data_IF_254729699675
#
_entry.id   IF_254729699675
#
_cell.length_a   1.000
_cell.length_b   1.000
_cell.length_c   1.000
_cell.angle_alpha   90.00
_cell.angle_beta   90.00
_cell.angle_gamma   90.00
#
_symmetry.space_group_name_H-M   'P 1'
#
loop_
_entity.id
_entity.type
_entity.pdbx_description
1 polymer ?
#
# COMPACT_ATOMS: atom_id res chain seq x y z
N UNK A 1 5.37 -24.53 -0.78
CA UNK A 1 5.81 -23.26 -1.07
C UNK A 1 5.05 -21.79 -0.89
N UNK A 2 3.82 -21.99 -0.84
CA UNK A 2 3.08 -20.74 -0.60
C UNK A 2 3.42 -20.07 0.66
N UNK A 3 3.42 -21.02 1.82
CA UNK A 3 3.70 -20.73 2.93
C UNK A 3 4.96 -20.16 3.54
N UNK A 4 6.13 -20.58 2.97
CA UNK A 4 7.84 -20.30 2.84
C UNK A 4 7.40 -18.60 2.33
N UNK A 5 6.96 -18.78 1.02
CA UNK A 5 7.07 -17.37 0.27
C UNK A 5 6.15 -16.22 1.40
N UNK A 6 5.00 -16.48 1.66
CA UNK A 6 4.70 -15.45 2.80
C UNK A 6 5.11 -15.18 4.14
N UNK A 7 5.81 -16.04 4.43
CA UNK A 7 6.93 -16.16 5.67
C UNK A 7 8.03 -14.86 5.06
N UNK A 8 8.63 -15.07 3.96
CA UNK A 8 9.83 -14.51 3.74
C UNK A 8 9.36 -13.08 2.99
N UNK A 9 7.83 -12.71 2.59
CA UNK A 9 7.25 -11.70 1.90
C UNK A 9 6.80 -10.75 3.44
N UNK A 10 6.48 -11.63 4.39
CA UNK A 10 6.20 -10.74 5.40
C UNK A 10 7.30 -10.11 6.28
N UNK A 11 8.61 -10.55 6.54
CA UNK A 11 9.56 -10.52 6.57
C UNK A 11 10.31 -9.15 6.04
N UNK A 12 10.68 -9.11 5.53
CA UNK A 12 11.02 -7.87 4.12
C UNK A 12 9.97 -7.13 3.96
N UNK A 13 8.97 -7.24 3.88
CA UNK A 13 7.61 -6.06 4.68
C UNK A 13 7.64 -5.68 5.71
N UNK A 14 7.91 -5.92 6.86
CA UNK A 14 7.96 -5.73 8.32
C UNK A 14 9.23 -4.78 8.19
N UNK A 15 10.73 -5.38 7.97
CA UNK A 15 11.98 -4.79 7.69
C UNK A 15 11.56 -3.43 7.16
N UNK A 16 11.06 -3.30 5.68
CA UNK A 16 11.29 -2.30 5.40
C UNK A 16 10.19 -1.22 5.62
N UNK A 17 8.90 -1.76 6.93
CA UNK A 17 7.77 -0.79 7.68
C UNK A 17 8.43 -0.62 8.74
N UNK A 18 9.21 -0.96 9.23
CA UNK A 18 10.05 -0.56 10.34
C UNK A 18 11.14 0.43 10.27
N UNK A 19 11.85 0.19 9.19
CA UNK A 19 12.73 1.61 8.83
C UNK A 19 12.45 2.61 8.15
N UNK A 20 10.93 2.47 7.83
CA UNK A 20 10.42 3.76 7.31
C UNK A 20 9.72 4.41 8.44
N UNK A 21 9.39 3.50 9.62
CA UNK A 21 8.46 4.05 10.58
C UNK A 21 9.13 4.38 11.81
N UNK A 22 10.22 4.35 12.21
CA UNK A 22 11.06 4.31 13.45
C UNK A 22 11.73 5.24 13.17
N UNK A 23 11.98 6.60 14.12
CA UNK A 23 13.43 7.19 14.08
C UNK A 23 13.94 7.49 14.91
N UNK A 24 15.45 6.52 14.84
CA UNK A 24 16.12 6.37 15.78
C UNK A 24 16.48 7.59 17.06
N UNK A 25 16.78 8.73 16.12
CA UNK A 25 16.95 9.60 17.40
C UNK A 25 16.39 10.11 17.90
N UNK A 26 14.76 10.13 17.87
CA UNK A 26 13.83 10.57 18.70
C UNK A 26 12.94 9.26 19.00
N UNK A 27 13.71 8.00 19.03
CA UNK A 27 13.36 6.94 19.79
C UNK A 27 11.47 6.57 19.44
N UNK A 28 10.91 7.38 18.60
CA UNK A 28 9.41 6.81 18.38
C UNK A 28 9.12 6.89 16.62
N UNK A 29 7.45 6.36 16.74
CA UNK A 29 7.25 6.30 15.13
C UNK A 29 7.00 7.64 14.66
N UNK A 30 7.18 7.67 13.60
CA UNK A 30 7.26 8.85 12.73
C UNK A 30 6.05 9.73 12.55
N UNK A 31 5.28 10.53 12.81
CA UNK A 31 4.41 11.62 12.87
C UNK A 31 3.99 11.57 11.34
N UNK A 32 2.64 10.65 11.54
CA UNK A 32 1.86 10.74 9.91
C UNK A 32 1.85 9.58 9.09
N UNK A 33 2.94 8.33 10.09
CA UNK A 33 3.23 7.26 8.76
C UNK A 33 2.34 6.38 8.67
N UNK A 34 1.30 6.50 9.42
CA UNK A 34 -0.47 5.76 8.60
C UNK A 34 -1.03 6.61 8.26
N UNK A 35 -0.95 7.88 7.65
CA UNK A 35 -1.60 8.33 6.90
C UNK A 35 -1.44 8.54 5.19
N UNK A 36 -0.13 7.95 4.99
CA UNK A 36 0.00 7.24 3.76
C UNK A 36 -0.13 6.11 3.10
N UNK A 37 -1.23 5.88 1.81
CA UNK A 37 -1.66 4.73 1.35
C UNK A 37 -0.59 3.49 1.41
N UNK A 38 0.74 3.63 1.16
CA UNK A 38 1.86 2.93 0.84
C UNK A 38 1.87 2.21 2.54
N UNK A 39 1.71 2.83 3.10
CA UNK A 39 2.35 1.93 4.31
C UNK A 39 1.06 1.57 5.33
N UNK A 40 -0.21 1.99 5.00
CA UNK A 40 -1.26 1.33 5.20
C UNK A 40 -1.55 -0.03 4.39
N UNK A 41 -1.31 0.31 2.94
CA UNK A 41 -1.25 -1.21 1.87
C UNK A 41 -0.02 -2.48 2.43
N UNK A 42 0.84 -1.82 2.65
CA UNK A 42 2.27 -3.15 3.29
C UNK A 42 1.88 -3.34 4.69
N UNK A 43 0.97 -2.30 5.60
CA UNK A 43 0.83 -3.33 6.77
C UNK A 43 -0.48 -4.36 6.68
N UNK A 44 -1.16 -3.85 5.50
CA UNK A 44 -2.16 -4.77 5.45
C UNK A 44 -1.77 -6.26 4.76
N UNK A 45 -1.06 -6.04 3.75
CA UNK A 45 -0.04 -7.01 3.27
C UNK A 45 0.87 -7.95 4.56
N UNK A 46 1.26 -7.24 5.21
CA UNK A 46 2.01 -8.00 6.19
C UNK A 46 1.38 -8.76 7.17
N UNK A 47 0.10 -8.38 7.22
CA UNK A 47 -0.73 -8.99 8.05
C UNK A 47 -1.53 -10.22 7.26
N UNK A 48 -1.71 -9.65 6.48
CA UNK A 48 -2.33 -11.21 5.14
C UNK A 48 -0.99 -12.15 4.93
N UNK A 49 0.22 -11.71 4.79
CA UNK A 49 1.70 -12.71 4.16
C UNK A 49 2.07 -13.66 5.97
N UNK A 50 1.55 -12.61 7.13
CA UNK A 50 1.64 -13.24 8.40
C UNK A 50 0.41 -14.73 9.01
N UNK A 51 -0.92 -14.17 8.44
CA UNK A 51 -2.41 -15.12 8.36
C UNK A 51 -1.49 -16.28 7.25
N UNK A 52 -1.36 -16.42 6.19
CA UNK A 52 -1.24 -17.30 5.21
C UNK A 52 0.29 -18.34 5.33
N UNK A 53 1.35 -17.47 6.54
CA UNK A 53 2.29 -18.11 6.68
C UNK A 53 1.68 -18.76 8.16
N UNK A 54 1.52 -18.57 8.93
CA UNK A 54 0.77 -19.15 10.24
C UNK A 54 -0.27 -20.43 9.95
N UNK A 55 -0.74 -20.52 8.57
CA UNK A 55 -1.89 -21.86 8.45
C UNK A 55 -1.43 -22.49 8.19
N UNK A 56 -1.27 -23.45 9.18
CA UNK A 56 -0.83 -24.91 9.03
C UNK A 56 -1.87 -25.33 8.20
N UNK A 57 -1.38 -27.11 8.13
CA UNK A 57 -2.05 -27.82 7.07
C UNK A 57 -3.84 -27.86 7.34
N UNK A 58 -3.92 -27.48 7.92
CA UNK A 58 -5.40 -27.40 9.04
C UNK A 58 -6.15 -26.03 8.26
N UNK A 59 -6.03 -26.15 7.02
CA UNK A 59 -7.26 -25.05 6.15
C UNK A 59 -8.93 -25.11 6.64
N UNK A 60 -9.10 -25.42 7.52
CA UNK A 60 -10.23 -26.04 8.19
C UNK A 60 -10.83 -24.72 8.97
N UNK A 61 -10.05 -24.40 9.30
CA UNK A 61 -10.47 -23.06 10.31
C UNK A 61 -10.97 -21.54 9.26
N UNK A 62 -12.31 -21.22 9.64
CA UNK A 62 -13.07 -20.43 8.55
C UNK A 62 -12.46 -19.23 8.39
N UNK A 63 -11.71 -18.55 9.04
CA UNK A 63 -10.89 -17.37 8.71
C UNK A 63 -9.52 -17.36 8.05
N UNK A 64 -8.92 -18.61 8.18
CA UNK A 64 -8.05 -19.12 7.47
C UNK A 64 -8.59 -19.18 5.84
N UNK A 65 -9.72 -20.10 5.80
CA UNK A 65 -10.01 -20.53 4.12
C UNK A 65 -10.35 -19.06 3.42
N UNK A 66 -10.80 -17.74 4.60
CA UNK A 66 -11.14 -16.49 3.69
C UNK A 66 -10.20 -15.70 3.43
N UNK A 67 -8.90 -15.67 4.03
CA UNK A 67 -7.44 -15.40 3.82
C UNK A 67 -6.88 -15.92 2.38
N UNK A 68 -6.94 -17.45 2.66
CA UNK A 68 -6.77 -17.91 1.35
C UNK A 68 -7.38 -18.18 0.21
N UNK A 69 -8.58 -18.06 0.23
CA UNK A 69 -9.45 -17.77 -1.11
C UNK A 69 -8.84 -16.82 -2.16
N UNK A 70 -9.10 -17.15 -3.21
CA UNK A 70 -8.61 -16.54 -4.31
C UNK A 70 -8.96 -15.27 -4.88
N UNK A 71 -10.17 -14.40 -4.24
CA UNK A 71 -10.86 -13.45 -4.15
C UNK A 71 -9.85 -12.12 -3.66
N UNK A 72 -9.85 -12.50 -2.35
CA UNK A 72 -8.67 -11.78 -1.29
C UNK A 72 -7.09 -11.82 -1.49
N UNK A 73 -6.66 -12.95 -2.34
CA UNK A 73 -5.58 -12.92 -2.76
C UNK A 73 -5.24 -12.22 -3.79
N UNK A 74 -5.96 -12.22 -4.95
CA UNK A 74 -6.29 -11.10 -5.87
C UNK A 74 -6.28 -9.56 -5.57
N UNK A 75 -7.17 -9.68 -4.22
CA UNK A 75 -7.65 -8.11 -3.78
C UNK A 75 -6.22 -7.73 -3.09
N UNK A 76 -5.52 -8.58 -2.49
CA UNK A 76 -4.14 -7.80 -1.83
C UNK A 76 -3.42 -7.63 -2.86
N UNK A 77 -3.33 -8.59 -3.64
CA UNK A 77 -1.99 -8.26 -5.01
C UNK A 77 -2.13 -6.70 -5.63
N UNK A 78 -3.68 -7.08 -6.04
CA UNK A 78 -3.64 -5.17 -6.70
C UNK A 78 -3.92 -4.31 -5.76
N UNK A 79 -3.75 -4.40 -4.44
CA UNK A 79 -4.03 -3.06 -3.68
C UNK A 79 -2.41 -2.48 -3.64
N UNK A 80 -1.49 -3.86 -3.26
CA UNK A 80 -0.13 -3.56 -3.19
C UNK A 80 0.88 -3.03 -4.90
N UNK A 81 0.51 -3.80 -5.78
CA UNK A 81 0.52 -3.12 -6.88
C UNK A 81 0.54 -2.04 -7.78
N UNK A 82 -0.81 -1.66 -7.28
CA UNK A 82 -1.19 -0.05 -7.77
C UNK A 82 -0.71 1.09 -6.87
N UNK A 83 0.14 0.61 -4.85
CA UNK A 83 1.09 1.81 -4.69
C UNK A 83 2.13 1.64 -5.45
N UNK A 84 2.75 0.34 -6.01
CA UNK A 84 4.07 0.60 -7.22
C UNK A 84 3.50 1.43 -7.95
N UNK A 85 3.07 0.95 -9.05
CA UNK A 85 2.78 1.91 -10.17
C UNK A 85 2.06 3.44 -9.99
N UNK A 86 1.81 3.61 -8.77
CA UNK A 86 1.17 4.96 -8.45
C UNK A 86 2.59 5.40 -8.16
N UNK A 87 3.21 4.96 -7.15
CA UNK A 87 4.66 5.41 -6.82
C UNK A 87 5.49 5.79 -8.00
N UNK A 88 5.82 4.70 -9.21
CA UNK A 88 6.93 4.74 -10.53
C UNK A 88 6.28 5.34 -11.10
N UNK A 89 5.14 5.33 -11.61
CA UNK A 89 4.06 6.05 -12.72
C UNK A 89 3.87 7.58 -12.58
N UNK A 90 3.73 7.95 -11.47
CA UNK A 90 2.40 9.35 -10.83
C UNK A 90 3.79 10.22 -9.99
N UNK A 91 4.04 9.88 -8.75
CA UNK A 91 4.48 10.27 -7.61
C UNK A 91 6.21 10.57 -8.10
N UNK A 92 6.91 9.49 -9.01
CA UNK A 92 8.31 10.03 -9.30
C UNK A 92 8.49 10.88 -10.61
N UNK A 93 7.60 10.92 -11.42
CA UNK A 93 7.52 11.66 -12.93
C UNK A 93 7.03 13.08 -12.26
N UNK A 94 6.69 13.13 -11.45
CA UNK A 94 5.41 14.39 -11.12
C UNK A 94 6.76 15.24 -10.03
N UNK A 95 7.21 14.39 -9.19
CA UNK A 95 8.51 14.96 -8.63
C UNK A 95 9.62 15.71 -9.48
N UNK A 96 9.63 14.77 -10.24
CA UNK A 96 11.14 15.38 -11.31
C UNK A 96 10.75 16.43 -11.92
N UNK A 97 9.30 16.61 -12.38
CA UNK A 97 8.72 17.29 -13.29
C UNK A 97 8.74 18.91 -12.76
N UNK A 98 8.53 18.93 -11.25
CA UNK A 98 8.61 19.69 -10.13
C UNK A 98 9.52 20.11 -9.53
N UNK A 99 10.95 19.53 -9.52
CA UNK A 99 12.24 19.43 -9.06
C UNK A 99 11.77 19.27 -7.51
N UNK A 100 10.95 18.64 -6.68
CA UNK A 100 10.58 18.02 -5.43
C UNK A 100 11.52 17.56 -4.81
N UNK A 101 12.66 17.87 -4.68
CA UNK A 101 13.36 16.70 -3.95
C UNK A 101 13.35 16.23 -2.12
N UNK A 102 12.05 16.90 -1.87
CA UNK A 102 11.78 16.13 -0.96
C UNK A 102 11.09 14.89 -0.77
N UNK A 103 10.93 14.38 -2.01
CA UNK A 103 10.54 12.94 -2.75
C UNK A 103 11.58 12.47 -3.76
N UNK A 104 11.96 12.51 -3.97
CA UNK A 104 13.58 12.18 -4.80
C UNK A 104 14.49 12.12 -3.92
N UNK A 105 14.97 12.45 -2.63
CA UNK A 105 15.57 12.44 -1.81
C UNK A 105 15.34 10.66 -1.24
N UNK A 106 16.57 9.92 -0.81
CA UNK A 106 15.75 8.84 -0.58
C UNK A 106 14.76 7.87 -1.30
N UNK A 107 15.25 7.94 -2.60
CA UNK A 107 14.02 7.33 -3.37
C UNK A 107 14.58 5.36 -3.33
N UNK A 108 16.20 5.68 -3.40
CA UNK A 108 17.02 4.39 -3.30
C UNK A 108 17.11 3.74 -2.49
N UNK A 109 16.72 4.29 -0.71
CA UNK A 109 17.16 4.01 0.49
C UNK A 109 16.26 2.49 0.22
N UNK A 110 16.75 2.17 0.74
CA UNK A 110 16.18 0.32 1.30
C UNK A 110 15.21 0.20 1.76
N UNK A 111 14.54 0.64 2.82
CA UNK A 111 12.85 1.19 3.21
C UNK A 111 12.07 1.38 2.22
N UNK A 112 12.64 2.82 1.28
CA UNK A 112 11.56 2.54 -0.21
C UNK A 112 11.81 2.11 -1.51
N UNK A 113 12.77 1.25 -1.67
CA UNK A 113 12.66 0.09 -2.03
C UNK A 113 12.28 -0.95 -1.91
N UNK A 114 11.95 -1.49 -0.79
CA UNK A 114 11.07 -2.36 0.13
C UNK A 114 9.59 -2.25 -0.65
N UNK A 115 9.35 -1.21 0.22
CA UNK A 115 7.35 -1.10 0.09
C UNK A 115 6.79 -0.57 -1.55
N UNK A 116 7.75 0.03 -2.04
CA UNK A 116 7.41 0.51 -3.63
C UNK A 116 7.82 -0.75 -4.54
N UNK A 117 9.18 -1.48 -4.46
CA UNK A 117 9.26 -2.40 -5.48
C UNK A 117 9.49 -3.90 -5.14
N UNK A 118 10.25 -4.24 -3.72
CA UNK A 118 10.39 -5.51 -3.79
C UNK A 118 9.05 -6.26 -3.25
N UNK A 119 8.16 -5.86 -2.30
CA UNK A 119 6.92 -5.98 -1.46
C UNK A 119 5.97 -6.23 -2.85
N UNK A 120 5.82 -5.81 -3.47
CA UNK A 120 4.91 -5.44 -4.65
C UNK A 120 5.08 -6.78 -5.79
N UNK A 121 6.20 -6.47 -6.19
CA UNK A 121 6.57 -7.70 -6.89
C UNK A 121 6.93 -8.97 -6.29
N UNK A 122 7.21 -9.18 -4.52
CA UNK A 122 7.32 -10.48 -4.56
C UNK A 122 5.66 -11.09 -4.21
N UNK A 123 4.89 -10.05 -4.21
CA UNK A 123 3.53 -10.55 -3.62
C UNK A 123 2.86 -10.66 -5.37
N UNK A 124 3.18 -10.10 -6.48
CA UNK A 124 2.65 -10.55 -7.85
C UNK A 124 3.45 -11.95 -7.88
N UNK A 125 4.43 -11.90 -7.76
CA UNK A 125 5.69 -12.99 -8.01
C UNK A 125 4.59 -14.29 -7.45
N UNK A 126 3.85 -14.14 -5.79
CA UNK A 126 3.52 -15.44 -5.03
C UNK A 126 2.36 -15.44 -6.10
N UNK A 127 1.43 -14.83 -6.09
CA UNK A 127 0.35 -14.42 -6.90
C UNK A 127 0.09 -15.71 -8.08
N UNK A 128 0.82 -15.09 -8.89
CA UNK A 128 0.96 -15.75 -10.07
C UNK A 128 1.55 -17.50 -10.11
N UNK A 129 2.75 -17.80 -9.06
CA UNK A 129 3.20 -19.11 -8.90
C UNK A 129 2.56 -19.94 -8.16
N UNK A 130 1.73 -19.24 -6.93
CA UNK A 130 1.82 -20.66 -6.05
C UNK A 130 -0.10 -20.04 -5.24
N UNK A 131 -0.55 -18.79 -5.82
CA UNK A 131 -2.02 -18.94 -5.36
C UNK A 131 -2.73 -19.84 -6.16
N UNK A 132 -4.07 -20.28 -5.64
CA UNK A 132 -5.59 -20.37 -6.35
C UNK A 132 -6.33 -19.37 -7.18
N UNK A 133 -6.41 -19.83 -8.13
CA UNK A 133 -7.04 -18.72 -9.29
C UNK A 133 -8.55 -19.55 -9.35
N UNK A 134 -8.82 -20.40 -9.12
CA UNK A 134 -10.03 -21.41 -9.33
C UNK A 134 -11.22 -20.06 -8.49
N UNK A 135 -12.35 -19.95 -9.39
CA UNK A 135 -13.48 -19.39 -9.01
C UNK A 135 -13.21 -17.80 -9.15
N UNK A 136 -12.74 -17.49 -9.70
CA UNK A 136 -12.29 -16.01 -10.02
C UNK A 136 -13.39 -15.68 -10.41
N UNK A 137 -13.86 -14.74 -10.48
CA UNK A 137 -15.13 -13.82 -11.33
C UNK A 137 -14.55 -12.18 -11.46
N UNK A 138 -15.12 -11.94 -12.24
CA UNK A 138 -15.59 -10.11 -12.23
C UNK A 138 -15.22 -8.95 -11.64
N UNK A 139 -16.10 -9.83 -10.24
CA UNK A 139 -16.65 -8.90 -9.06
C UNK A 139 -15.43 -8.62 -8.24
N UNK A 140 -14.45 -9.96 -8.69
CA UNK A 140 -13.28 -10.12 -7.52
C UNK A 140 -12.47 -8.83 -7.85
N UNK A 141 -12.37 -8.71 -9.63
CA UNK A 141 -11.60 -7.28 -9.57
C UNK A 141 -12.63 -6.12 -9.53
N UNK A 142 -13.36 -6.14 -8.97
CA UNK A 142 -13.55 -5.11 -8.28
C UNK A 142 -13.39 -4.68 -7.04
N UNK A 143 -13.54 -5.90 -6.41
CA UNK A 143 -13.58 -6.30 -4.88
C UNK A 143 -12.16 -5.45 -4.07
N UNK A 144 -10.61 -5.50 -5.04
CA UNK A 144 -10.06 -4.39 -4.44
C UNK A 144 -10.09 -3.11 -4.00
N UNK A 145 -11.16 -1.92 -4.89
CA UNK A 145 -11.57 -0.96 -4.83
C UNK A 145 -11.85 -0.79 -3.14
N UNK A 146 -12.32 -1.62 -2.34
CA UNK A 146 -12.85 -1.07 -0.94
C UNK A 146 -11.69 -0.22 -0.51
N UNK A 147 -10.28 -1.01 -0.25
CA UNK A 147 -9.44 -0.23 0.16
C UNK A 147 -8.81 1.27 0.10
N UNK A 148 -8.43 0.71 -1.34
CA UNK A 148 -8.40 2.50 -1.88
C UNK A 148 -9.80 3.37 -1.95
N UNK A 149 -10.51 3.21 -1.61
CA UNK A 149 -11.38 3.48 -1.74
C UNK A 149 -12.76 4.48 -0.13
N UNK A 150 -11.88 3.33 0.35
CA UNK A 150 -11.64 3.37 2.34
C UNK A 150 -10.91 4.32 2.67
N UNK A 151 -9.53 4.20 1.73
CA UNK A 151 -8.20 5.41 2.06
C UNK A 151 -8.55 6.44 1.22
N UNK A 152 -9.27 6.76 0.04
CA UNK A 152 -9.78 8.32 0.24
C UNK A 152 -10.78 9.09 1.15
N UNK A 153 -11.48 8.01 1.19
CA UNK A 153 -12.82 8.72 2.46
C UNK A 153 -11.50 9.14 3.75
N UNK A 154 -11.37 7.94 3.89
CA UNK A 154 -10.35 8.34 5.11
C UNK A 154 -9.45 10.00 4.66
N UNK A 155 -8.62 9.81 4.06
CA UNK A 155 -7.82 11.02 3.66
C UNK A 155 -8.48 12.52 3.19
N UNK A 156 -10.32 12.18 3.03
CA UNK A 156 -10.85 13.49 2.64
C UNK A 156 -11.44 13.93 4.24
N UNK A 157 -12.31 13.04 5.20
CA UNK A 157 -12.16 13.04 6.51
C UNK A 157 -11.04 13.80 7.47
N UNK A 158 -10.07 13.05 7.04
CA UNK A 158 -8.70 13.51 7.56
C UNK A 158 -8.69 15.13 7.38
N UNK A 159 -8.32 15.23 6.18
CA UNK A 159 -8.25 16.77 5.79
C UNK A 159 -8.98 17.52 6.36
N UNK A 160 -10.26 17.63 6.54
CA UNK A 160 -11.25 18.49 6.84
C UNK A 160 -11.23 18.87 8.13
N UNK A 161 -10.33 18.17 8.72
CA UNK A 161 -9.86 18.40 10.70
C UNK A 161 -8.87 19.45 10.96
N UNK A 162 -8.03 19.93 9.71
CA UNK A 162 -7.19 21.09 9.84
C UNK A 162 -5.72 20.63 10.21
N UNK A 163 -5.76 19.31 10.83
CA UNK A 163 -4.33 18.76 11.26
C UNK A 163 -3.53 18.40 10.18
N UNK A 164 -2.01 18.95 10.20
CA UNK A 164 -1.27 18.70 9.04
C UNK A 164 -0.79 17.89 9.69
N UNK A 165 -0.02 16.63 8.23
CA UNK A 165 0.82 15.07 8.35
C UNK A 165 1.93 15.58 8.88
N UNK A 166 2.37 15.32 10.08
CA UNK A 166 3.57 15.24 10.84
C UNK A 166 4.32 16.72 10.64
N UNK A 167 5.36 17.18 10.57
CA UNK A 167 5.76 18.37 10.61
C UNK A 167 5.93 18.65 9.13
N UNK A 168 5.52 18.58 8.07
CA UNK A 168 5.58 18.74 7.29
C UNK A 168 4.48 19.58 6.69
N UNK A 169 3.24 20.40 7.53
CA UNK A 169 2.95 21.28 7.40
C UNK A 169 1.48 20.90 6.32
N UNK A 170 1.71 19.78 5.38
CA UNK A 170 0.95 19.52 4.54
C UNK A 170 -0.49 18.63 5.07
N UNK A 171 -1.56 18.76 4.35
CA UNK A 171 -3.02 18.40 5.02
C UNK A 171 -3.48 16.67 4.03
N UNK A 172 -2.69 17.02 3.22
CA UNK A 172 -3.13 15.71 1.99
C UNK A 172 -1.43 14.88 2.00
N UNK A 173 -1.55 13.74 1.63
CA UNK A 173 -0.50 12.73 1.87
C UNK A 173 0.11 12.94 0.25
N UNK A 174 -0.89 13.51 -0.58
CA UNK A 174 -0.44 13.25 -1.98
C UNK A 174 -0.80 14.50 -2.94
N UNK A 175 0.05 15.15 -4.29
CA UNK A 175 -0.29 16.42 -4.99
C UNK A 175 -1.74 15.91 -5.34
N UNK A 176 -2.18 14.81 -5.92
CA UNK A 176 -2.83 14.44 -6.27
C UNK A 176 -4.35 14.21 -5.61
N UNK A 177 -4.52 14.34 -4.46
CA UNK A 177 -5.30 14.40 -3.48
C UNK A 177 -5.50 15.77 -2.75
N UNK A 178 -5.03 16.71 -3.01
CA UNK A 178 -5.22 18.39 -2.64
C UNK A 178 -6.13 19.01 -3.26
N UNK A 179 -7.38 19.09 -3.24
CA UNK A 179 -8.36 19.54 -3.65
C UNK A 179 -8.57 21.09 -3.77
N UNK A 180 -7.97 21.61 -2.76
CA UNK A 180 -8.40 23.16 -2.53
C UNK A 180 -6.87 23.76 -3.42
N UNK A 181 -5.98 22.85 -3.91
CA UNK A 181 -5.10 23.47 -5.00
C UNK A 181 -4.87 22.85 -6.25
N UNK A 182 -5.97 21.60 -6.64
CA UNK A 182 -6.00 21.52 -7.87
C UNK A 182 -7.59 21.88 -8.39
N UNK A 183 -8.58 22.28 -7.55
CA UNK A 183 -9.96 22.65 -8.21
C UNK A 183 -10.51 21.58 -8.20
N UNK A 184 -11.65 21.63 -8.38
CA UNK A 184 -12.80 20.52 -8.81
C UNK A 184 -12.66 19.49 -10.34
N UNK A 185 -12.29 20.16 -11.00
CA UNK A 185 -12.10 19.85 -12.70
C UNK A 185 -10.75 18.49 -12.52
N UNK A 186 -9.19 18.97 -12.49
CA UNK A 186 -8.52 18.53 -11.90
C UNK A 186 -8.29 17.32 -11.22
N UNK A 187 -9.36 17.58 -10.16
CA UNK A 187 -9.35 16.44 -8.53
C UNK A 187 -9.67 15.25 -8.85
N UNK A 188 -10.88 15.62 -9.87
CA UNK A 188 -11.87 14.47 -10.05
C UNK A 188 -11.06 13.43 -11.24
N UNK A 189 -10.73 14.30 -12.24
CA UNK A 189 -9.71 13.01 -13.58
C UNK A 189 -8.30 12.79 -12.68
N UNK A 190 -7.80 13.24 -11.71
CA UNK A 190 -6.40 12.52 -11.09
C UNK A 190 -7.17 11.30 -10.10
N UNK A 191 -8.31 11.27 -9.74
CA UNK A 191 -9.08 10.28 -8.86
C UNK A 191 -9.17 9.20 -9.87
N UNK A 192 -10.34 9.69 -10.41
CA UNK A 192 -10.59 8.86 -12.24
C UNK A 192 -9.58 7.42 -12.77
N UNK A 193 -8.33 8.84 -12.55
CA UNK A 193 -7.35 8.26 -13.40
C UNK A 193 -6.89 7.12 -12.64
N UNK A 194 -6.75 7.39 -11.09
CA UNK A 194 -5.73 6.31 -10.44
C UNK A 194 -6.90 5.29 -10.47
N UNK A 195 -8.23 5.45 -10.19
CA UNK A 195 -9.37 4.11 -9.72
C UNK A 195 -9.64 3.46 -10.87
#
# INVERSE_FOLDING_TARGET
MLRISALAIAAVTAAGLYKKAWLPEKKCIRAGFFVYYTHLSNLVVLVYELALGASGHDMTCGAFRWFSSPGVALSMTLCIYVTHLIYALVLIPLAKHDNDESWLKGRYSFANVCVHYIVPGLVVAQWLLWQDKAGLTVWHAVWWLVLPVAYFVFVMLRARTGKPIGFSGELYPYPFLNYPALGARRFWRCVAGIL
#
